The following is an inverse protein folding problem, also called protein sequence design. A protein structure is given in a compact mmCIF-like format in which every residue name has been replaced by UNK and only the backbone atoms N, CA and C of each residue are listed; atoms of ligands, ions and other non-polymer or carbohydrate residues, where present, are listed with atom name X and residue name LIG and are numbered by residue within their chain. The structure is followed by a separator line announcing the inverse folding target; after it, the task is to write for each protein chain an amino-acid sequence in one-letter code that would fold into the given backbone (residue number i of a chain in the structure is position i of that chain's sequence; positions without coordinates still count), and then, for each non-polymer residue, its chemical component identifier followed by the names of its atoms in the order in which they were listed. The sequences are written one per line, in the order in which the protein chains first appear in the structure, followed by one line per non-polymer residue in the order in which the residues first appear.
data_IF_835225866216
#
_entry.id   IF_835225866216
#
_cell.length_a   1.000
_cell.length_b   1.000
_cell.length_c   1.000
_cell.angle_alpha   90.00
_cell.angle_beta   90.00
_cell.angle_gamma   90.00
#
_symmetry.space_group_name_H-M   'P 1'
#
loop_
_entity.id
_entity.type
_entity.pdbx_description
1 polymer ?
#
# COMPACT_ATOMS: atom_id res chain seq x y z
N UNK A 1 1.45 -1.96 -10.88
CA UNK A 1 0.23 -1.88 -10.85
C UNK A 1 -0.25 -3.59 -11.67
N UNK A 2 -0.41 -3.86 -12.66
CA UNK A 2 -1.03 -4.84 -13.17
C UNK A 2 -0.04 -6.44 -12.79
N UNK A 3 0.70 -6.19 -12.42
CA UNK A 3 1.32 -7.93 -12.21
C UNK A 3 1.00 -8.24 -10.57
N UNK A 4 0.72 -7.23 -9.57
CA UNK A 4 1.04 -7.51 -8.24
C UNK A 4 -0.74 -7.91 -7.92
N UNK A 5 -1.98 -6.81 -8.86
CA UNK A 5 -3.39 -7.70 -8.56
C UNK A 5 -3.35 -8.88 -9.12
N UNK A 6 -2.99 -9.14 -10.75
CA UNK A 6 -2.97 -10.82 -11.07
C UNK A 6 -2.77 -11.57 -9.97
N UNK A 7 -1.33 -11.38 -9.28
CA UNK A 7 -0.86 -12.22 -8.36
C UNK A 7 -1.36 -12.85 -7.36
N UNK A 8 -2.18 -11.38 -6.79
CA UNK A 8 -2.78 -11.87 -4.91
C UNK A 8 -4.41 -12.21 -5.85
N UNK A 9 -4.82 -11.81 -7.29
CA UNK A 9 -6.19 -12.31 -7.71
C UNK A 9 -5.55 -14.37 -7.72
N UNK A 10 -4.79 -14.63 -8.38
CA UNK A 10 -4.84 -16.21 -8.52
C UNK A 10 -3.75 -16.61 -7.36
N UNK A 11 -3.36 -16.18 -6.33
CA UNK A 11 -2.43 -17.16 -5.86
C UNK A 11 -2.87 -16.13 -3.68
N UNK A 12 -2.99 -15.33 -4.03
CA UNK A 12 -3.47 -14.67 -2.60
C UNK A 12 -1.86 -14.04 -2.14
N UNK A 13 -2.23 -14.09 -0.91
CA UNK A 13 -1.14 -13.80 0.12
C UNK A 13 -0.22 -12.60 0.38
N UNK A 14 0.54 -12.50 0.71
CA UNK A 14 1.28 -10.80 0.75
C UNK A 14 2.21 -10.40 -0.62
N UNK A 15 1.27 -8.81 -0.84
CA UNK A 15 2.83 -8.25 -1.88
C UNK A 15 3.65 -7.25 -1.05
N UNK A 16 4.08 -7.24 -1.10
CA UNK A 16 5.57 -6.12 -0.55
C UNK A 16 6.00 -5.71 -1.72
N UNK A 17 6.63 -4.33 -2.29
CA UNK A 17 7.27 -3.77 -3.13
C UNK A 17 9.07 -4.57 -2.38
N UNK A 18 9.79 -4.37 -3.57
CA UNK A 18 11.30 -4.52 -3.49
C UNK A 18 12.20 -3.75 -2.45
N UNK A 19 11.53 -2.94 -2.55
CA UNK A 19 11.98 -1.36 -1.41
C UNK A 19 11.94 -1.67 0.48
N UNK A 20 10.63 -2.72 0.66
CA UNK A 20 9.82 -2.75 1.58
C UNK A 20 10.85 -3.96 2.66
N UNK A 21 11.64 -3.38 3.34
CA UNK A 21 11.97 -3.99 4.96
C UNK A 21 11.03 -4.61 5.72
N UNK A 22 10.97 -5.70 6.01
CA UNK A 22 10.10 -6.10 7.32
C UNK A 22 10.94 -6.47 8.80
N UNK A 23 10.56 -6.11 9.62
CA UNK A 23 11.07 -5.61 10.82
C UNK A 23 10.39 -6.27 11.76
N UNK A 24 9.15 -6.91 11.50
CA UNK A 24 7.96 -7.96 12.34
C UNK A 24 7.70 -8.84 11.59
N UNK A 25 6.98 -9.71 11.73
CA UNK A 25 6.25 -10.95 11.19
C UNK A 25 4.65 -10.53 11.35
N UNK A 26 4.52 -10.82 9.77
CA UNK A 26 2.91 -10.74 9.34
C UNK A 26 1.93 -11.68 9.81
N UNK A 27 1.98 -12.18 10.54
CA UNK A 27 1.12 -13.23 11.19
C UNK A 27 0.03 -12.46 11.81
N UNK A 28 -0.28 -11.60 12.41
CA UNK A 28 -1.19 -10.69 13.01
C UNK A 28 -2.31 -10.53 11.93
N UNK A 29 -1.75 -10.50 10.97
CA UNK A 29 -2.50 -10.06 9.40
C UNK A 29 -3.81 -11.20 8.82
N UNK A 30 -3.07 -12.26 9.40
CA UNK A 30 -3.74 -13.73 8.68
C UNK A 30 -5.02 -13.50 9.41
N UNK A 31 -5.46 -12.95 10.36
CA UNK A 31 -7.12 -12.69 11.07
C UNK A 31 -8.05 -12.31 10.21
N UNK A 32 -7.61 -11.80 8.64
CA UNK A 32 -8.51 -11.05 7.90
C UNK A 32 -8.57 -11.67 6.25
N UNK A 33 -9.51 -11.11 5.89
CA UNK A 33 -9.12 -11.62 4.34
C UNK A 33 -8.83 -10.54 3.22
N UNK A 34 -8.38 -9.58 3.67
CA UNK A 34 -7.69 -8.58 3.34
C UNK A 34 -6.99 -7.89 4.18
N UNK A 35 -5.68 -7.22 4.00
CA UNK A 35 -5.05 -6.18 4.40
C UNK A 35 -4.50 -5.34 3.46
N UNK A 36 -4.57 -3.60 3.89
CA UNK A 36 -4.31 -2.48 3.28
C UNK A 36 -3.79 -1.61 4.04
N UNK A 37 -2.66 -0.73 3.60
CA UNK A 37 -1.98 0.34 4.10
C UNK A 37 -2.44 1.58 4.20
N UNK A 38 -2.19 2.87 4.84
CA UNK A 38 -2.61 4.07 4.53
C UNK A 38 -0.86 4.37 4.38
N UNK A 39 -0.62 5.10 3.07
CA UNK A 39 0.57 6.33 2.57
C UNK A 39 0.25 8.00 3.32
N UNK A 40 -1.15 7.94 3.82
CA UNK A 40 -1.36 9.04 4.19
C UNK A 40 -3.10 8.90 5.20
N UNK A 41 -3.19 10.01 5.45
CA UNK A 41 -4.59 9.66 6.49
C UNK A 41 -5.70 10.38 5.35
N UNK A 42 -5.75 10.15 3.85
CA UNK A 42 -6.38 10.48 2.41
C UNK A 42 -6.32 9.38 1.70
N UNK A 43 -5.27 8.20 1.90
CA UNK A 43 -4.68 7.17 0.55
C UNK A 43 -4.16 6.31 1.20
N UNK A 44 -4.88 4.90 0.69
CA UNK A 44 -4.43 3.62 0.74
C UNK A 44 -3.18 3.80 -0.11
N UNK A 45 -2.03 2.96 0.19
CA UNK A 45 -0.66 2.89 -0.56
C UNK A 45 -1.08 1.34 -1.86
N UNK A 46 -0.34 0.99 -2.79
CA UNK A 46 0.13 -0.39 -3.16
C UNK A 46 1.09 -0.76 -2.90
N UNK A 47 2.34 -0.36 -2.11
CA UNK A 47 3.47 -0.93 -1.86
C UNK A 47 2.91 -2.33 -0.84
N UNK A 48 2.63 -2.52 -0.30
CA UNK A 48 1.82 -3.46 0.84
C UNK A 48 0.32 -3.92 0.77
N UNK A 49 0.02 -5.03 0.18
CA UNK A 49 -1.00 -5.55 0.03
C UNK A 49 -1.24 -7.00 0.56
N UNK A 50 -2.54 -7.21 1.23
CA UNK A 50 -2.52 -9.02 1.78
C UNK A 50 -4.06 -9.22 1.67
N UNK A 51 -4.37 -10.32 0.69
CA UNK A 51 -5.74 -10.90 0.96
C UNK A 51 -5.40 -12.41 0.36
N UNK A 52 -6.43 -13.22 0.64
CA UNK A 52 -6.90 -14.10 -0.17
C UNK A 52 -7.36 -14.36 -1.83
N UNK A 53 -7.02 -15.56 -1.90
CA UNK A 53 -6.92 -15.64 -3.35
C UNK A 53 -8.65 -14.98 -4.09
N UNK A 54 -8.61 -14.43 -5.22
CA UNK A 54 -10.00 -14.11 -5.39
C UNK A 54 -10.48 -13.04 -4.69
N UNK A 55 -9.74 -12.52 -3.97
CA UNK A 55 -10.47 -11.29 -2.66
C UNK A 55 -11.39 -10.12 -3.82
N UNK A 56 -12.37 -10.21 -3.36
CA UNK A 56 -12.94 -8.87 -4.40
C UNK A 56 -12.30 -7.26 -5.08
N UNK A 57 -11.37 -6.92 -3.55
CA UNK A 57 -11.11 -5.28 -3.99
C UNK A 57 -9.76 -5.84 -5.19
N UNK A 58 -8.81 -6.90 -5.09
CA UNK A 58 -7.77 -7.32 -6.25
C UNK A 58 -8.67 -7.52 -7.68
N UNK A 59 -10.01 -8.17 -7.62
CA UNK A 59 -10.11 -8.59 -8.91
C UNK A 59 -10.89 -6.95 -9.50
N UNK A 60 -11.47 -6.05 -8.88
CA UNK A 60 -11.89 -4.84 -9.13
C UNK A 60 -10.66 -4.38 -9.89
N UNK A 61 -9.75 -4.07 -9.28
CA UNK A 61 -8.23 -3.45 -9.33
C UNK A 61 -7.70 -3.77 -10.61
N UNK A 62 -7.69 -5.33 -10.74
CA UNK A 62 -7.12 -5.90 -11.99
C UNK A 62 -8.29 -5.80 -13.33
N UNK A 63 -9.67 -5.90 -12.90
CA UNK A 63 -10.40 -5.83 -14.18
C UNK A 63 -10.42 -4.40 -14.66
N UNK A 64 -10.14 -3.34 -13.97
CA UNK A 64 -9.72 -1.95 -14.31
C UNK A 64 -8.35 -1.74 -15.37
N UNK A 65 -7.80 -2.21 -14.59
CA UNK A 65 -6.22 -2.17 -15.60
C UNK A 65 -6.27 -3.25 -16.79
N UNK A 66 -7.04 -4.29 -16.87
CA UNK A 66 -7.51 -4.68 -18.06
C UNK A 66 -8.10 -3.77 -19.30
N UNK A 67 -9.11 -3.00 -18.66
CA UNK A 67 -10.22 -2.31 -19.20
C UNK A 67 -9.39 -1.41 -20.01
N UNK A 68 -8.23 -1.53 -20.90
CA UNK A 68 -6.94 -0.43 -21.50
C UNK A 68 -7.96 0.52 -22.14
N UNK A 69 -9.35 0.00 -23.33
CA UNK A 69 -9.52 1.24 -23.95
C UNK A 69 -9.97 2.25 -23.13
N UNK A 70 -10.35 1.97 -21.75
CA UNK A 70 -11.62 2.82 -20.61
C UNK A 70 -10.53 3.54 -20.44
N UNK A 71 -9.24 2.75 -20.59
CA UNK A 71 -8.33 4.19 -19.57
C UNK A 71 -7.55 5.30 -20.63
N UNK A 72 -8.38 6.59 -20.03
CA UNK A 72 -7.94 7.87 -20.78
C UNK A 72 -7.19 8.51 -19.13
N UNK A 73 -6.61 9.91 -20.08
CA UNK A 73 -5.64 10.96 -19.10
C UNK A 73 -6.47 11.40 -17.89
N UNK A 74 -7.57 10.93 -17.55
CA UNK A 74 -8.94 11.53 -16.51
C UNK A 74 -8.99 10.67 -15.80
N UNK A 75 -8.87 9.50 -15.86
CA UNK A 75 -9.02 8.49 -15.77
C UNK A 75 -7.71 7.80 -14.31
N UNK A 76 -8.69 7.84 -12.58
CA UNK A 76 -7.63 7.49 -12.24
C UNK A 76 -7.41 6.10 -12.18
N UNK A 77 -7.06 5.74 -13.35
CA UNK A 77 -7.32 4.04 -13.59
C UNK A 77 -5.96 3.66 -13.67
N UNK A 78 -4.49 4.62 -13.22
CA UNK A 78 -3.09 4.61 -13.67
C UNK A 78 -2.51 4.83 -12.11
N UNK A 79 -3.05 5.19 -11.01
CA UNK A 79 -3.28 5.62 -9.38
C UNK A 79 -2.97 5.26 -8.33
N UNK A 80 -1.76 4.75 -7.94
CA UNK A 80 -1.69 4.22 -6.45
C UNK A 80 -2.94 4.39 -5.69
N UNK A 81 -3.73 5.16 -5.86
CA UNK A 81 -4.93 5.71 -4.96
C UNK A 81 -6.19 4.88 -5.24
N UNK A 82 -6.10 3.73 -6.59
CA UNK A 82 -6.88 2.37 -6.52
C UNK A 82 -7.98 1.83 -5.67
N UNK A 83 -7.26 1.42 -4.48
CA UNK A 83 -7.57 0.79 -3.16
C UNK A 83 -7.94 1.82 -2.50
N UNK A 84 -7.68 2.94 -2.46
CA UNK A 84 -9.09 4.33 -1.62
C UNK A 84 -10.31 4.50 -2.74
N UNK A 85 -10.02 4.21 -3.72
CA UNK A 85 -11.33 4.49 -4.65
C UNK A 85 -12.20 2.90 -4.64
N UNK A 86 -11.84 2.33 -4.62
CA UNK A 86 -11.91 0.97 -4.60
C UNK A 86 -12.82 0.60 -3.43
N UNK A 87 -12.08 1.06 -1.61
CA UNK A 87 -12.67 1.16 0.01
C UNK A 87 -14.08 2.38 -0.50
N UNK A 88 -13.88 3.17 -1.13
CA UNK A 88 -14.92 4.32 -0.78
C UNK A 88 -16.01 3.67 -1.72
N UNK A 89 -15.79 4.07 -2.62
CA UNK A 89 -17.24 3.22 -4.18
C UNK A 89 -17.46 2.21 -3.54
N UNK A 90 -17.13 1.15 -3.09
CA UNK A 90 -17.47 -0.45 -3.07
C UNK A 90 -18.08 -0.86 -1.36
N UNK A 91 -17.01 -0.39 -0.27
CA UNK A 91 -16.91 -0.70 0.75
C UNK A 91 -17.68 0.38 1.96
N UNK A 92 -17.98 1.79 1.48
CA UNK A 92 -18.27 2.84 1.87
C UNK A 92 -17.44 3.62 3.01
N UNK A 93 -16.20 3.14 2.65
CA UNK A 93 -15.09 3.90 3.58
C UNK A 93 -14.50 5.45 3.08
N UNK A 94 -14.68 6.03 3.87
CA UNK A 94 -13.99 7.49 3.80
C UNK A 94 -12.62 6.83 4.62
N UNK A 95 -11.38 7.20 3.74
CA UNK A 95 -10.15 6.92 4.17
C UNK A 95 -9.89 8.08 5.29
N UNK A 96 -9.61 7.95 6.69
CA UNK A 96 -9.07 8.70 7.42
C UNK A 96 -7.46 8.24 7.90
N UNK A 97 -7.06 7.49 8.02
CA UNK A 97 -5.88 7.21 8.78
C UNK A 97 -5.96 5.89 9.33
N UNK A 98 -7.09 5.63 9.90
CA UNK A 98 -7.46 4.87 11.45
C UNK A 98 -7.30 3.42 11.02
N UNK A 99 -7.25 2.65 12.22
CA UNK A 99 -6.77 1.38 12.51
C UNK A 99 -8.45 0.74 12.31
N UNK A 100 -8.42 0.61 11.24
CA UNK A 100 -10.21 0.02 10.91
C UNK A 100 -10.58 -1.48 10.45
N UNK A 101 -11.27 -2.15 10.72
CA UNK A 101 -12.34 -3.84 10.10
C UNK A 101 -13.58 -3.24 9.34
N UNK A 102 -13.32 -3.89 8.49
CA UNK A 102 -14.50 -3.34 7.21
C UNK A 102 -14.58 -4.89 6.14
N UNK A 103 -15.47 -5.49 6.29
CA UNK A 103 -16.00 -6.57 5.42
C UNK A 103 -15.11 -7.45 5.53
N UNK A 104 -14.40 -8.34 6.61
CA UNK A 104 -13.21 -8.90 7.18
C UNK A 104 -11.89 -7.60 6.23
N UNK A 105 -11.60 -7.03 5.69
CA UNK A 105 -10.39 -5.95 5.63
C UNK A 105 -9.92 -5.56 6.52
N UNK A 106 -8.93 -5.56 7.20
CA UNK A 106 -8.19 -4.79 7.77
C UNK A 106 -7.76 -3.83 6.99
N UNK A 107 -7.65 -2.34 7.65
CA UNK A 107 -6.70 -1.23 6.76
C UNK A 107 -5.78 -0.35 8.26
N UNK A 108 -5.11 -0.59 8.07
CA UNK A 108 -3.85 -0.44 8.88
C UNK A 108 -3.30 0.97 8.78
N UNK A 109 -3.08 2.24 9.71
CA UNK A 109 -2.40 3.35 10.17
C UNK A 109 -0.89 3.44 9.21
N UNK A 110 -0.63 4.02 8.53
CA UNK A 110 0.53 4.04 8.23
C UNK A 110 1.86 4.28 8.83
N UNK A 111 1.80 4.46 10.46
CA UNK A 111 2.94 3.48 10.88
C UNK A 111 3.25 2.62 10.88
N UNK A 112 1.98 1.23 10.65
CA UNK A 112 2.57 0.06 9.94
C UNK A 112 3.57 -0.54 8.91
N UNK A 113 3.82 0.34 8.08
CA UNK A 113 4.59 0.06 6.86
C UNK A 113 5.41 1.10 6.37
N UNK A 114 4.34 2.68 6.28
CA UNK A 114 4.89 3.60 5.89
C UNK A 114 5.17 5.00 6.99
N UNK A 115 6.51 4.63 7.81
CA UNK A 115 7.07 4.96 9.15
C UNK A 115 8.20 6.00 9.01
N UNK A 116 8.52 6.32 7.63
CA UNK A 116 9.20 6.77 7.49
C UNK A 116 8.63 8.31 6.63
N UNK A 117 8.95 9.61 7.24
CA UNK A 117 8.12 11.16 6.80
C UNK A 117 8.75 11.33 5.44
N UNK A 118 8.18 11.03 4.30
CA UNK A 118 8.91 11.56 2.95
C UNK A 118 9.50 13.22 3.09
N UNK A 119 9.07 13.83 3.35
CA UNK A 119 9.35 15.51 3.49
C UNK A 119 10.45 15.92 4.74
N UNK A 120 10.62 14.96 6.02
CA UNK A 120 12.02 15.01 6.87
C UNK A 120 12.63 14.48 7.07
N UNK A 121 12.45 13.44 5.99
CA UNK A 121 13.46 11.94 5.97
C UNK A 121 13.53 11.44 7.04
N UNK A 122 12.59 11.91 8.57
CA UNK A 122 12.62 10.93 9.68
C UNK A 122 11.98 9.82 9.82
N UNK A 123 13.00 8.81 9.88
CA UNK A 123 12.05 7.34 10.38
C UNK A 123 10.87 7.73 12.04
N UNK A 124 9.98 7.41 12.34
CA UNK A 124 9.38 7.56 13.26
C UNK A 124 8.63 6.09 12.99
N UNK A 125 9.46 4.88 14.02
CA UNK A 125 8.48 3.60 13.91
C UNK A 125 8.06 3.52 15.47
N UNK A 126 7.18 2.68 15.90
CA UNK A 126 6.34 2.74 16.71
C UNK A 126 6.02 1.20 16.76
N UNK A 127 5.59 0.72 18.46
CA UNK A 127 5.18 -0.86 18.56
C UNK A 127 4.43 -1.07 17.52
N UNK A 128 3.42 -0.95 16.57
CA UNK A 128 2.97 -1.27 15.48
C UNK A 128 3.70 -1.61 14.23
N UNK A 129 4.66 -0.33 14.42
CA UNK A 129 5.53 -0.56 13.07
C UNK A 129 6.06 -2.25 12.61
N UNK A 130 5.32 -2.63 11.21
CA UNK A 130 6.09 -3.92 10.84
C UNK A 130 7.04 -4.08 9.63
N UNK A 131 6.88 -2.95 8.60
CA UNK A 131 8.19 -2.66 7.96
C UNK A 131 8.01 -1.50 7.83
N UNK A 132 9.44 -1.10 6.82
CA UNK A 132 9.87 0.09 6.19
C UNK A 132 10.01 0.49 5.32
N UNK A 133 8.58 1.03 4.44
CA UNK A 133 9.11 1.15 3.22
C UNK A 133 10.17 2.27 2.27
N UNK A 134 11.53 1.52 2.24
CA UNK A 134 12.64 2.78 1.38
C UNK A 134 12.07 3.18 0.45
N UNK A 135 12.97 4.75 0.36
CA UNK A 135 12.79 5.76 -0.78
C UNK A 135 13.78 5.39 -1.29
N UNK A 136 14.63 4.78 -1.89
CA UNK A 136 15.84 4.92 -2.65
C UNK A 136 16.50 6.22 -3.36
N UNK A 137 15.68 7.03 -3.53
CA UNK A 137 15.86 8.35 -4.07
C UNK A 137 15.85 9.31 -3.07
N UNK A 138 15.29 9.27 -1.80
CA UNK A 138 15.69 10.39 -0.88
C UNK A 138 16.85 9.54 0.14
N UNK A 139 17.23 8.24 -0.15
CA UNK A 139 18.94 7.99 0.11
C UNK A 139 20.11 8.39 -0.42
N UNK A 140 19.80 8.45 -1.86
CA UNK A 140 20.71 8.96 -2.69
C UNK A 140 20.93 9.85 -2.78
N UNK A 141 19.50 10.99 -2.36
CA UNK A 141 20.33 12.44 -1.77
C UNK A 141 20.69 13.13 -0.47
N UNK A 142 20.51 11.67 0.39
CA UNK A 142 21.50 12.18 1.48
C UNK A 142 22.92 12.09 0.92
N UNK A 143 22.91 10.75 0.79
CA UNK A 143 24.52 10.26 -0.05
C UNK A 143 25.04 11.37 -0.88
N UNK A 144 24.27 12.02 -1.96
CA UNK A 144 24.81 13.15 -2.99
C UNK A 144 24.98 14.32 -1.71
N UNK A 145 24.42 14.80 -1.00
CA UNK A 145 24.78 16.06 0.00
C UNK A 145 25.65 15.85 0.47
N UNK A 146 26.24 14.46 1.62
CA UNK A 146 27.71 13.78 1.92
C UNK A 146 29.08 14.01 1.01
N UNK A 147 28.65 13.67 -0.30
CA UNK A 147 29.69 13.85 -1.46
C UNK A 147 30.39 15.66 -1.75
N UNK A 148 29.06 16.27 -1.55
CA UNK A 148 29.16 17.68 -1.82
C UNK A 148 30.51 18.54 -0.75
N UNK A 149 30.36 18.03 0.26
CA UNK A 149 31.02 18.73 1.71
C UNK A 149 33.07 17.79 1.24
N UNK A 150 33.39 17.06 0.44
CA UNK A 150 34.52 16.43 -0.22
C UNK A 150 35.00 17.39 -1.15
#
# INVERSE_FOLDING_TARGET
DVIRNYALVKNGGFYLDTDMELIKPLDSLLAYDAALCYESDHWLNSAFLAGIPNHPIYRVALARLQAVDKIGFNTNALTVHAFSAIMRLRYGVKPDGKDIVVDNIRLLPQEYFYPLDYMTGELNTTLNTIGIHHLPWFLAQREAKEWLYF
#
